data_IF_847683188064
#
_entry.id   IF_847683188064
#
_cell.length_a   1.000
_cell.length_b   1.000
_cell.length_c   1.000
_cell.angle_alpha   90.00
_cell.angle_beta   90.00
_cell.angle_gamma   90.00
#
_symmetry.space_group_name_H-M   'P 1'
#
loop_
_entity.id
_entity.type
_entity.pdbx_description
1 polymer ?
#
# COMPACT_ATOMS: atom_id res chain seq x y z
N UNK A 1 -7.09 -8.63 24.89
CA UNK A 1 -7.11 -9.76 23.84
C UNK A 1 -8.31 -9.16 22.55
N UNK A 2 -7.15 -9.33 21.33
CA UNK A 2 -8.22 -8.65 20.53
C UNK A 2 -8.57 -9.81 20.04
N UNK A 3 -9.91 -10.13 19.32
CA UNK A 3 -10.63 -11.37 18.54
C UNK A 3 -9.69 -11.89 17.91
N UNK A 4 -8.57 -12.31 17.48
CA UNK A 4 -7.54 -12.44 16.64
C UNK A 4 -6.55 -13.49 17.65
N UNK A 5 -6.69 -12.97 19.13
CA UNK A 5 -5.85 -14.17 19.94
C UNK A 5 -6.45 -15.32 20.30
N UNK A 6 -7.84 -15.44 19.59
CA UNK A 6 -8.57 -16.81 19.58
C UNK A 6 -7.73 -17.65 18.96
N UNK A 7 -6.91 -18.70 20.17
CA UNK A 7 -6.80 -19.97 19.35
C UNK A 7 -7.01 -20.47 17.91
N UNK A 8 -7.15 -20.09 16.87
CA UNK A 8 -6.97 -20.64 15.79
C UNK A 8 -7.42 -22.69 16.07
N UNK A 9 -7.05 -22.98 16.83
CA UNK A 9 -7.57 -24.54 17.48
C UNK A 9 -8.89 -25.09 18.28
N UNK A 10 -9.34 -23.40 18.33
CA UNK A 10 -10.94 -23.29 18.99
C UNK A 10 -12.12 -22.82 18.03
N UNK A 11 -11.33 -22.44 17.09
CA UNK A 11 -12.58 -22.08 16.15
C UNK A 11 -12.38 -23.14 14.85
N UNK A 12 -11.40 -23.45 14.84
CA UNK A 12 -11.69 -25.31 13.82
C UNK A 12 -11.34 -26.53 15.02
N UNK A 13 -12.88 -26.47 14.92
CA UNK A 13 -13.23 -28.23 16.11
C UNK A 13 -12.67 -29.61 15.64
N UNK A 14 -11.24 -29.56 15.20
CA UNK A 14 -10.90 -31.10 15.10
C UNK A 14 -11.12 -31.66 16.06
N UNK A 15 -11.95 -32.46 15.81
CA UNK A 15 -11.66 -33.62 16.65
C UNK A 15 -10.51 -34.84 16.29
N UNK A 16 -10.31 -34.49 14.87
CA UNK A 16 -9.48 -35.49 14.27
C UNK A 16 -7.86 -34.60 14.25
N UNK A 17 -7.13 -35.45 14.68
CA UNK A 17 -5.29 -35.34 14.92
C UNK A 17 -5.17 -34.86 13.49
N UNK A 18 -5.47 -35.98 12.53
CA UNK A 18 -4.74 -36.27 11.07
C UNK A 18 -5.64 -34.83 10.36
N UNK A 19 -6.71 -34.52 11.14
CA UNK A 19 -7.65 -33.00 9.98
C UNK A 19 -6.63 -32.02 10.97
N UNK A 20 -6.17 -31.96 12.26
CA UNK A 20 -5.47 -31.16 12.30
C UNK A 20 -4.03 -30.36 11.37
N UNK A 21 -3.61 -31.64 11.57
CA UNK A 21 -1.98 -31.91 10.78
C UNK A 21 -2.31 -31.68 9.71
N UNK A 22 -3.56 -31.58 8.75
CA UNK A 22 -3.64 -31.42 7.18
C UNK A 22 -3.49 -29.40 7.42
N UNK A 23 -4.88 -29.48 7.96
CA UNK A 23 -4.73 -28.01 8.14
C UNK A 23 -3.43 -27.20 8.62
N UNK A 24 -2.86 -27.59 9.37
CA UNK A 24 -1.47 -27.01 9.71
C UNK A 24 -0.35 -26.87 8.80
N UNK A 25 -0.80 -27.95 7.88
CA UNK A 25 0.49 -28.17 6.75
C UNK A 25 0.42 -26.98 5.73
N UNK A 26 -1.25 -27.11 5.30
CA UNK A 26 -1.71 -25.96 4.38
C UNK A 26 -1.70 -24.93 4.67
N UNK A 27 -1.94 -24.43 5.91
CA UNK A 27 -1.20 -23.24 6.55
C UNK A 27 -0.13 -22.42 6.36
N UNK A 28 0.92 -23.91 7.00
CA UNK A 28 2.67 -23.06 6.28
C UNK A 28 2.90 -23.55 5.33
N UNK A 29 2.12 -24.02 3.86
CA UNK A 29 2.16 -23.81 2.54
C UNK A 29 1.73 -22.69 2.26
N UNK A 30 0.72 -22.02 2.73
CA UNK A 30 0.03 -20.75 2.33
C UNK A 30 1.17 -19.80 3.12
N UNK A 31 1.98 -20.14 3.44
CA UNK A 31 3.27 -19.36 4.21
C UNK A 31 2.15 -18.00 5.03
N UNK A 32 1.55 -18.49 5.73
CA UNK A 32 0.85 -17.76 6.85
C UNK A 32 1.31 -18.14 7.95
N UNK A 33 1.82 -16.89 8.67
CA UNK A 33 2.47 -16.74 9.87
C UNK A 33 2.77 -17.62 11.05
N UNK A 34 4.08 -17.94 11.32
CA UNK A 34 4.00 -19.38 12.61
C UNK A 34 3.66 -17.97 13.24
N UNK A 35 2.88 -18.26 14.33
CA UNK A 35 2.46 -17.89 15.60
C UNK A 35 3.17 -17.38 16.77
N UNK A 36 2.95 -16.54 17.34
CA UNK A 36 2.14 -15.68 17.52
C UNK A 36 2.71 -14.45 17.11
N UNK A 37 1.37 -13.66 16.10
CA UNK A 37 1.70 -12.33 15.38
C UNK A 37 2.74 -11.61 16.63
N UNK A 38 3.75 -10.87 16.27
CA UNK A 38 3.88 -9.81 17.47
C UNK A 38 3.78 -8.59 17.57
N UNK A 39 2.67 -8.42 15.81
CA UNK A 39 2.06 -6.92 16.29
C UNK A 39 1.03 -7.01 15.31
N UNK A 40 -0.10 -5.92 15.63
CA UNK A 40 -1.30 -5.88 15.01
C UNK A 40 -0.65 -5.56 13.23
N UNK A 41 -1.51 -5.88 12.40
CA UNK A 41 -1.53 -5.58 11.41
C UNK A 41 -1.85 -4.58 10.32
N UNK A 42 -3.07 -3.90 11.42
CA UNK A 42 -3.93 -2.40 11.19
C UNK A 42 -3.50 -1.97 11.43
N UNK A 43 -2.01 -1.00 11.61
CA UNK A 43 -1.54 0.02 11.60
C UNK A 43 -1.36 0.38 10.17
N UNK A 44 -1.15 2.31 10.50
CA UNK A 44 -1.24 2.82 9.35
C UNK A 44 0.34 3.28 8.96
N UNK A 45 1.03 2.74 9.62
CA UNK A 45 2.35 2.63 9.06
C UNK A 45 2.98 0.86 9.70
N UNK A 46 4.34 0.85 8.99
CA UNK A 46 4.62 -0.63 9.60
C UNK A 46 5.76 -0.81 10.70
N UNK A 47 5.79 -1.60 10.87
CA UNK A 47 7.14 -1.82 12.37
C UNK A 47 8.85 -1.15 11.52
N UNK A 48 8.85 -0.68 10.55
CA UNK A 48 9.89 0.12 9.43
C UNK A 48 9.79 1.83 9.63
N UNK A 49 8.60 2.03 10.13
CA UNK A 49 8.31 3.15 9.46
C UNK A 49 7.59 3.81 8.51
N UNK A 50 7.52 2.79 7.52
CA UNK A 50 6.84 2.98 6.00
C UNK A 50 4.93 2.87 6.29
N UNK A 51 4.79 4.05 5.18
CA UNK A 51 3.65 4.24 5.38
C UNK A 51 2.79 3.34 4.79
N UNK A 52 1.48 2.42 5.03
CA UNK A 52 0.46 2.25 4.47
C UNK A 52 -0.59 2.90 3.72
N UNK A 53 -1.43 2.42 2.81
CA UNK A 53 -2.39 3.48 2.01
C UNK A 53 -2.86 3.75 2.84
N UNK A 54 -3.97 3.10 4.15
CA UNK A 54 -4.26 3.89 4.81
C UNK A 54 -3.72 5.44 5.78
N UNK A 55 -2.60 5.50 5.76
CA UNK A 55 -2.17 6.28 6.26
C UNK A 55 -2.32 7.84 5.52
N UNK A 56 -1.70 7.42 3.97
CA UNK A 56 -2.28 8.56 2.89
C UNK A 56 -4.07 9.41 3.06
N UNK A 57 -4.93 8.35 3.24
CA UNK A 57 -6.46 8.39 3.79
C UNK A 57 -6.16 9.63 4.68
N UNK A 58 -5.17 9.12 6.36
CA UNK A 58 -5.67 9.47 7.11
C UNK A 58 -5.05 11.44 6.76
N UNK A 59 -3.92 11.19 6.75
CA UNK A 59 -3.37 12.44 6.17
C UNK A 59 -3.80 13.52 5.28
N UNK A 60 -4.58 12.77 4.36
CA UNK A 60 -5.52 13.76 3.22
C UNK A 60 -6.45 14.22 4.15
N UNK A 61 -7.23 14.03 5.40
CA UNK A 61 -8.34 14.66 5.87
C UNK A 61 -7.31 15.72 6.98
N UNK A 62 -6.50 14.95 8.08
CA UNK A 62 -6.10 15.49 9.20
C UNK A 62 -5.15 16.69 8.86
N UNK A 63 -4.10 16.85 7.58
CA UNK A 63 -3.58 17.84 6.86
C UNK A 63 -4.08 18.22 5.52
N UNK A 64 -5.13 18.50 5.07
CA UNK A 64 -5.67 19.13 4.32
C UNK A 64 -4.75 20.29 3.52
N UNK A 65 -3.94 21.62 4.30
CA UNK A 65 -3.05 22.27 4.10
C UNK A 65 -1.62 21.73 3.34
N UNK A 66 -1.32 20.06 3.62
CA UNK A 66 -0.35 19.45 3.19
C UNK A 66 -0.83 18.67 1.42
N UNK A 67 0.17 19.33 0.44
CA UNK A 67 -0.46 18.49 -0.88
C UNK A 67 -0.46 17.49 -0.47
N UNK A 68 -0.91 16.54 -1.04
CA UNK A 68 -1.38 14.78 -0.89
C UNK A 68 -1.90 14.41 -2.12
N UNK A 69 -1.81 13.47 -2.80
CA UNK A 69 -2.19 12.76 -3.89
C UNK A 69 -1.43 11.03 -3.35
N UNK A 70 -2.35 10.09 -3.56
CA UNK A 70 -1.91 8.67 -3.01
C UNK A 70 -2.91 7.80 -4.30
N UNK A 71 -2.09 6.76 -5.13
CA UNK A 71 -2.89 6.05 -6.00
C UNK A 71 -3.07 4.75 -5.28
N UNK A 72 -3.97 3.91 -5.31
CA UNK A 72 -4.14 2.58 -5.18
C UNK A 72 -4.81 2.00 -6.20
N UNK A 73 -4.09 0.64 -6.40
CA UNK A 73 -3.80 -0.35 -5.70
C UNK A 73 -2.09 0.47 -6.59
N UNK A 74 -0.98 -0.29 -6.60
CA UNK A 74 0.35 -0.44 -6.74
C UNK A 74 -0.31 -0.74 -8.72
N UNK A 75 0.99 -0.84 -9.57
CA UNK A 75 0.48 -0.80 -10.93
C UNK A 75 1.00 -1.74 -11.49
N UNK A 76 1.17 -3.34 -10.90
CA UNK A 76 2.36 -4.21 -11.11
C UNK A 76 1.50 -5.94 -10.98
N UNK A 77 0.99 -5.82 -12.25
CA UNK A 77 -0.21 -6.70 -12.37
C UNK A 77 -0.01 -7.56 -13.61
N UNK A 78 1.04 -8.03 -13.63
CA UNK A 78 1.42 -9.21 -14.67
C UNK A 78 0.43 -10.18 -15.86
N UNK A 79 -0.48 -10.56 -14.59
CA UNK A 79 -1.34 -11.43 -14.48
C UNK A 79 -2.64 -11.13 -15.16
N UNK A 80 -2.62 -10.05 -14.58
CA UNK A 80 -3.97 -9.41 -15.39
C UNK A 80 -3.98 -7.72 -16.10
N UNK A 81 -3.34 -8.47 -17.11
CA UNK A 81 -3.12 -7.35 -18.60
C UNK A 81 -4.39 -7.63 -19.12
N UNK A 82 -5.23 -6.10 -19.37
CA UNK A 82 -6.55 -6.57 -19.87
C UNK A 82 -7.70 -6.74 -18.98
N UNK A 83 -7.29 -6.47 -17.97
CA UNK A 83 -8.54 -7.00 -17.00
C UNK A 83 -8.98 -5.55 -16.10
N UNK A 84 -10.45 -5.69 -15.59
CA UNK A 84 -11.01 -4.57 -15.02
C UNK A 84 -9.90 -4.23 -13.58
N UNK A 85 -9.20 -3.37 -13.57
CA UNK A 85 -8.19 -3.34 -11.67
C UNK A 85 -8.89 -1.51 -11.50
N UNK A 86 -9.75 -1.75 -10.70
CA UNK A 86 -10.51 -0.27 -10.04
C UNK A 86 -8.88 0.38 -9.68
N UNK A 87 -8.78 1.91 -10.05
CA UNK A 87 -8.26 2.79 -8.98
C UNK A 87 -8.70 3.77 -8.05
N UNK A 88 -8.59 3.64 -6.81
CA UNK A 88 -8.71 4.89 -5.84
C UNK A 88 -7.64 5.67 -5.84
N UNK A 89 -7.99 6.53 -5.18
CA UNK A 89 -7.17 8.11 -4.39
C UNK A 89 -7.76 8.22 -3.72
N UNK A 90 -6.48 8.89 -2.60
CA UNK A 90 -6.86 9.52 -1.59
C UNK A 90 -6.20 10.96 -2.05
N UNK A 91 -6.42 11.90 -1.45
CA UNK A 91 -6.26 13.68 -1.79
C UNK A 91 -6.51 14.11 -1.13
N UNK A 92 -5.46 15.41 -0.65
CA UNK A 92 -6.17 16.55 0.35
C UNK A 92 -6.78 18.03 -0.58
N UNK A 93 -6.70 17.22 -2.19
CA UNK A 93 -7.37 18.23 -3.33
C UNK A 93 -8.76 18.15 -3.19
N UNK A 94 -9.22 18.83 -3.96
CA UNK A 94 -10.63 19.19 -4.29
C UNK A 94 -11.23 18.19 -5.55
N UNK A 95 -10.40 17.97 -6.49
CA UNK A 95 -10.44 17.10 -7.58
C UNK A 95 -9.27 16.70 -7.62
N UNK A 96 -9.22 15.44 -8.82
CA UNK A 96 -8.34 14.37 -9.21
C UNK A 96 -8.49 13.98 -10.56
N UNK A 97 -7.38 14.25 -11.45
CA UNK A 97 -7.88 13.81 -12.81
C UNK A 97 -6.76 12.74 -12.86
N UNK A 98 -7.17 11.67 -13.26
CA UNK A 98 -6.46 10.43 -13.83
C UNK A 98 -6.26 10.28 -14.78
N UNK A 99 -4.77 9.48 -15.40
CA UNK A 99 -4.04 8.92 -16.66
C UNK A 99 -3.69 7.69 -16.87
N UNK A 100 -3.93 6.70 -17.70
CA UNK A 100 -3.37 5.49 -17.90
C UNK A 100 -2.32 6.04 -19.27
N UNK A 101 -0.96 5.74 -18.82
CA UNK A 101 0.18 5.66 -20.60
C UNK A 101 -0.36 7.24 -21.29
N UNK A 102 -0.66 8.26 -20.44
CA UNK A 102 -0.28 9.50 -20.86
C UNK A 102 -1.77 10.16 -21.24
N UNK A 103 -2.92 8.92 -21.32
CA UNK A 103 -4.27 9.13 -21.70
C UNK A 103 -5.04 9.71 -20.61
N UNK A 104 -5.99 10.81 -20.80
CA UNK A 104 -6.47 10.74 -19.79
C UNK A 104 -7.93 10.02 -19.27
N UNK A 105 -8.44 9.46 -18.16
CA UNK A 105 -9.32 8.78 -17.72
C UNK A 105 -10.54 9.63 -17.28
N UNK A 106 -10.55 10.82 -17.39
CA UNK A 106 -10.97 11.98 -16.92
C UNK A 106 -10.71 12.28 -15.47
N UNK A 107 -11.46 13.33 -14.75
CA UNK A 107 -11.70 14.16 -13.29
C UNK A 107 -12.72 13.80 -13.10
N UNK A 108 -12.34 13.59 -11.44
CA UNK A 108 -13.70 13.85 -10.81
C UNK A 108 -13.41 14.68 -9.44
N UNK A 109 -14.35 15.01 -8.72
CA UNK A 109 -14.50 16.08 -7.94
C UNK A 109 -15.01 15.36 -6.68
N UNK A 110 -14.53 16.06 -5.58
CA UNK A 110 -14.84 15.29 -4.29
C UNK A 110 -16.21 15.72 -3.71
N UNK A 111 -17.33 15.34 -3.12
CA UNK A 111 -18.83 15.85 -2.72
C UNK A 111 -18.32 16.16 -1.30
N UNK A 112 -17.45 14.92 -0.61
CA UNK A 112 -16.78 15.50 0.69
C UNK A 112 -15.61 15.27 1.05
N UNK A 113 -14.80 16.05 2.27
CA UNK A 113 -13.87 16.17 2.49
C UNK A 113 -12.79 15.00 2.85
N UNK A 114 -13.97 13.84 2.98
CA UNK A 114 -13.69 12.67 3.36
C UNK A 114 -13.63 11.55 2.34
N UNK A 115 -14.64 11.66 1.19
CA UNK A 115 -14.61 11.04 -0.11
C UNK A 115 -13.16 10.31 -0.52
N UNK A 116 -12.75 9.27 -1.39
CA UNK A 116 -12.00 8.85 -2.07
C UNK A 116 -12.77 8.89 -3.44
N UNK A 117 -11.50 9.28 -4.76
CA UNK A 117 -12.00 8.85 -5.74
C UNK A 117 -12.05 7.78 -6.16
N UNK A 118 -12.62 7.38 -7.12
CA UNK A 118 -12.44 6.18 -7.63
C UNK A 118 -12.75 5.66 -9.29
N UNK A 119 -11.94 5.41 -9.70
CA UNK A 119 -12.58 4.62 -11.45
C UNK A 119 -12.49 3.05 -11.32
N UNK A 120 -13.81 2.92 -11.30
CA UNK A 120 -14.48 1.26 -11.07
C UNK A 120 -13.59 0.67 -12.49
N UNK A 121 -13.61 0.79 -13.19
CA UNK A 121 -13.66 0.56 -14.63
C UNK A 121 -12.24 0.86 -15.61
N UNK A 122 -11.32 1.17 -14.82
CA UNK A 122 -9.82 0.76 -15.64
C UNK A 122 -9.09 -0.06 -16.10
N UNK A 123 -8.91 -0.67 -17.21
CA UNK A 123 -8.49 -1.87 -17.49
C UNK A 123 -6.80 -1.67 -16.95
N UNK A 124 -6.33 -2.79 -16.62
CA UNK A 124 -4.65 -2.51 -16.49
C UNK A 124 -4.12 -2.64 -17.99
N UNK A 125 -2.93 -1.86 -18.42
CA UNK A 125 -2.34 -1.82 -18.83
C UNK A 125 -0.70 -1.72 -18.64
N UNK A 126 0.61 -2.06 -18.90
CA UNK A 126 1.75 -1.78 -18.49
C UNK A 126 2.01 -0.65 -18.91
N UNK A 127 2.61 -0.18 -17.81
CA UNK A 127 3.06 1.21 -18.24
C UNK A 127 2.85 2.30 -17.04
N UNK A 128 2.78 4.01 -17.26
CA UNK A 128 2.42 4.74 -15.97
C UNK A 128 0.61 5.08 -15.42
N UNK A 129 0.82 5.09 -14.45
CA UNK A 129 -0.47 5.75 -14.01
C UNK A 129 -0.52 7.06 -12.83
N UNK A 130 -0.86 7.97 -13.72
CA UNK A 130 -0.58 9.08 -13.31
C UNK A 130 -1.96 9.73 -12.65
N UNK A 131 -1.69 10.47 -11.28
CA UNK A 131 -2.64 11.31 -10.82
C UNK A 131 -2.59 12.44 -10.40
N UNK A 132 -2.70 13.57 -10.79
CA UNK A 132 -2.95 15.07 -10.64
C UNK A 132 -4.05 15.56 -9.46
N UNK A 133 -3.81 15.88 -8.82
CA UNK A 133 -4.98 16.72 -7.87
C UNK A 133 -4.64 18.17 -8.01
N UNK A 134 -5.90 18.73 -7.78
CA UNK A 134 -6.12 19.99 -7.85
C UNK A 134 -7.08 20.48 -6.70
N UNK A 135 -6.40 22.02 -6.48
CA UNK A 135 -7.04 22.34 -4.95
C UNK A 135 -7.50 24.09 -5.59
N UNK A 136 -8.80 24.62 -5.23
CA UNK A 136 -8.88 25.58 -5.73
C UNK A 136 -8.69 26.16 -7.30
N UNK A 137 -9.01 25.17 -7.96
CA UNK A 137 -8.79 24.68 -9.84
C UNK A 137 -6.95 24.91 -9.90
N UNK A 138 -6.23 25.33 -9.16
CA UNK A 138 -4.75 25.15 -9.20
C UNK A 138 -4.46 23.58 -9.04
N UNK A 139 -2.92 22.89 -10.12
CA UNK A 139 -2.59 22.17 -9.67
C UNK A 139 -1.93 21.96 -7.72
N UNK A 140 -2.23 20.40 -7.37
CA UNK A 140 -1.85 20.67 -5.71
C UNK A 140 -0.97 19.45 -5.43
N UNK A 141 -1.13 18.22 -6.03
CA UNK A 141 0.06 17.67 -5.64
C UNK A 141 -0.07 16.83 -6.88
N UNK A 142 0.78 15.68 -7.40
CA UNK A 142 0.48 14.57 -8.31
C UNK A 142 1.09 13.55 -7.59
N UNK A 143 1.11 12.41 -8.44
CA UNK A 143 2.00 11.16 -8.02
C UNK A 143 1.97 9.64 -9.28
N UNK A 144 3.02 9.43 -9.67
CA UNK A 144 2.68 8.63 -10.11
C UNK A 144 3.31 7.47 -10.17
N UNK A 145 2.68 6.23 -10.70
CA UNK A 145 3.15 4.51 -10.32
C UNK A 145 3.59 3.83 -11.43
N UNK A 146 4.26 3.03 -11.77
CA UNK A 146 4.98 2.37 -13.02
C UNK A 146 5.16 1.21 -12.83
N UNK A 147 4.62 0.59 -13.83
CA UNK A 147 4.98 -0.78 -13.81
C UNK A 147 6.27 -1.21 -13.85
N UNK A 148 7.14 -1.93 -13.11
CA UNK A 148 8.21 -2.28 -13.42
C UNK A 148 8.70 -3.03 -14.22
N UNK A 149 10.04 -3.30 -14.54
CA UNK A 149 10.76 -4.52 -15.23
C UNK A 149 11.00 -5.28 -14.22
N UNK A 150 11.71 -6.44 -14.90
CA UNK A 150 12.21 -7.92 -14.27
C UNK A 150 13.52 -6.83 -13.10
N UNK A 151 13.88 -7.31 -11.66
CA UNK A 151 14.87 -7.18 -11.07
C UNK A 151 16.13 -7.40 -11.67
N UNK A 152 16.69 -5.82 -11.31
CA UNK A 152 18.30 -5.60 -12.00
C UNK A 152 19.04 -5.57 -11.10
N UNK A 153 19.03 -5.03 -10.34
CA UNK A 153 20.04 -4.62 -8.85
C UNK A 153 19.46 -4.48 -7.68
N UNK A 154 20.28 -4.45 -6.50
CA UNK A 154 19.67 -3.92 -4.80
C UNK A 154 20.40 -1.96 -5.31
N UNK A 155 19.39 -1.66 -4.82
CA UNK A 155 19.85 0.14 -4.58
C UNK A 155 19.65 -0.06 -2.35
N UNK A 156 21.27 0.30 -2.25
CA UNK A 156 21.12 0.43 -0.70
C UNK A 156 21.27 1.64 -0.35
N UNK A 157 20.78 2.54 0.22
CA UNK A 157 20.77 3.61 0.83
C UNK A 157 20.80 4.02 2.84
N UNK A 158 21.69 4.50 2.61
CA UNK A 158 21.90 4.48 4.78
C UNK A 158 21.49 6.13 5.26
N UNK A 159 21.18 6.77 5.76
CA UNK A 159 20.22 7.43 6.55
C UNK A 159 21.43 8.46 7.17
N UNK A 160 22.35 7.72 7.45
CA UNK A 160 23.95 8.34 7.99
C UNK A 160 25.00 7.91 7.43
N UNK A 161 25.87 7.89 7.11
CA UNK A 161 27.08 7.53 6.68
C UNK A 161 28.02 7.04 7.71
N UNK A 162 28.25 8.16 8.41
CA UNK A 162 28.84 8.21 9.67
C UNK A 162 28.12 8.15 11.21
N UNK A 163 28.39 7.24 11.74
CA UNK A 163 28.22 6.33 13.39
C UNK A 163 29.26 7.05 13.94
N UNK A 164 28.59 7.29 15.57
CA UNK A 164 29.70 7.59 16.70
C UNK A 164 29.61 6.42 17.48
N UNK A 165 30.88 5.80 17.75
CA UNK A 165 31.09 4.43 18.30
C UNK A 165 31.01 4.55 20.20
N UNK A 166 29.72 5.57 20.37
CA UNK A 166 28.94 5.07 21.23
C UNK A 166 27.90 4.11 21.78
N UNK A 167 27.75 3.35 21.45
CA UNK A 167 26.54 1.76 21.71
C UNK A 167 25.31 2.63 21.51
N UNK A 168 24.76 3.56 21.10
CA UNK A 168 23.82 4.50 21.10
C UNK A 168 23.02 4.99 19.74
N UNK A 169 24.41 5.29 18.53
CA UNK A 169 24.72 5.99 17.63
C UNK A 169 23.61 5.31 16.73
N UNK A 170 22.65 5.34 15.45
CA UNK A 170 22.12 4.37 14.92
C UNK A 170 21.99 4.84 13.53
N UNK A 171 21.96 3.89 12.01
CA UNK A 171 21.80 4.67 10.90
C UNK A 171 20.93 3.52 10.47
N UNK A 172 19.64 3.90 9.65
CA UNK A 172 18.54 3.33 9.04
C UNK A 172 18.82 2.60 8.01
N UNK A 173 19.43 1.69 7.44
CA UNK A 173 19.54 1.15 5.93
C UNK A 173 17.92 0.74 5.26
N UNK A 174 18.24 1.56 3.90
CA UNK A 174 16.83 0.74 3.02
C UNK A 174 17.37 0.37 1.80
N UNK A 175 16.93 -0.91 1.84
CA UNK A 175 17.33 -1.75 0.43
C UNK A 175 16.23 -2.12 -0.40
N UNK A 176 16.22 -1.62 -1.52
CA UNK A 176 15.12 -1.50 -2.70
C UNK A 176 15.67 -2.57 -3.83
N UNK A 177 14.69 -2.78 -4.46
CA UNK A 177 14.86 -4.04 -5.63
C UNK A 177 14.57 -3.03 -6.80
N UNK A 178 15.43 -2.71 -7.52
CA UNK A 178 15.37 -1.90 -8.56
C UNK A 178 15.63 -2.54 -10.15
#
# INVERSE_FOLDING_TARGET
PTPYNKDLTNLLNFSDPNELEKARKELEELGKIKTPSRSSYFGIVDLCGFPKDRYYNYKSYWRPDVPTVHILPHWNWEERIGEITPVHIYTSGDAVELFLNGKSLGRREKSHSYDRLTWDDVRYEPGSLKAIAYKNGQKWAEELVETTGKPAALQVTAEKTELKSDGTDLSFIRVAVV
#
